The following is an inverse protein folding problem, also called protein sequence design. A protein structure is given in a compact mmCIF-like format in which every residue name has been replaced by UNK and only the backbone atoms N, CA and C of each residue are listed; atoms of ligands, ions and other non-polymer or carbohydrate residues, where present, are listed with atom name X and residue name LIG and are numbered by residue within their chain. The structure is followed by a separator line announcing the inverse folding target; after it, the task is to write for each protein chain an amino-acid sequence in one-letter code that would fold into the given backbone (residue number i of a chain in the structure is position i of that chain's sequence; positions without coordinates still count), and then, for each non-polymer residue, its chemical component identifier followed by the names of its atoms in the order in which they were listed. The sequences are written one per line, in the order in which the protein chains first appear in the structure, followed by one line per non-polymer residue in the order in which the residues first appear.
data_IF_668216061076
#
_entry.id   IF_668216061076
#
_cell.length_a   1.000
_cell.length_b   1.000
_cell.length_c   1.000
_cell.angle_alpha   90.00
_cell.angle_beta   90.00
_cell.angle_gamma   90.00
#
_symmetry.space_group_name_H-M   'P 1'
#
loop_
_entity.id
_entity.type
_entity.pdbx_description
1 polymer ?
#
# COMPACT_ATOMS: atom_id res chain seq x y z
N UNK A 1 14.91 -0.87 2.95
CA UNK A 1 14.09 -1.42 1.71
C UNK A 1 15.85 -1.12 1.12
N UNK A 2 16.54 -2.41 0.29
CA UNK A 2 17.91 -1.98 -0.38
C UNK A 2 17.83 -1.40 -1.19
N UNK A 3 18.63 -0.81 -1.89
CA UNK A 3 18.37 0.09 -3.45
C UNK A 3 17.77 -1.04 -4.39
N UNK A 4 18.58 -2.04 -4.25
CA UNK A 4 18.30 -3.01 -5.02
C UNK A 4 16.72 -3.52 -4.91
N UNK A 5 15.69 -3.89 -3.86
CA UNK A 5 14.65 -4.39 -3.77
C UNK A 5 13.62 -2.85 -4.33
N UNK A 6 14.35 -1.24 -4.10
CA UNK A 6 13.33 -0.30 -4.65
C UNK A 6 13.55 -0.50 -6.08
N UNK A 7 14.54 -0.31 -6.66
CA UNK A 7 14.86 -0.44 -8.14
C UNK A 7 13.88 -1.74 -8.64
N UNK A 8 13.72 -2.95 -8.08
CA UNK A 8 12.86 -4.23 -8.98
C UNK A 8 11.35 -3.47 -8.98
N UNK A 9 11.06 -2.79 -7.77
CA UNK A 9 9.89 -1.92 -7.54
C UNK A 9 9.20 -1.40 -8.49
N UNK A 10 10.44 -0.44 -9.04
CA UNK A 10 10.09 0.78 -9.99
C UNK A 10 10.35 0.44 -11.26
N UNK A 11 10.86 -0.82 -12.10
CA UNK A 11 11.33 -1.42 -13.36
C UNK A 11 9.96 -1.94 -13.47
N UNK A 12 9.42 -2.83 -11.75
CA UNK A 12 8.12 -3.76 -12.57
C UNK A 12 6.74 -2.60 -12.49
N UNK A 13 6.60 -0.74 -11.76
CA UNK A 13 5.42 -0.21 -12.43
C UNK A 13 6.35 0.36 -14.01
N UNK A 14 7.46 0.29 -14.50
CA UNK A 14 7.78 0.58 -15.78
C UNK A 14 7.18 -0.61 -17.00
N UNK A 15 7.10 -1.73 -16.30
CA UNK A 15 6.89 -2.68 -17.01
C UNK A 15 5.28 -2.41 -17.08
N UNK A 16 4.80 -2.22 -16.31
CA UNK A 16 2.65 -1.95 -16.41
C UNK A 16 3.07 -1.05 -16.82
N UNK A 17 3.49 0.14 -16.91
CA UNK A 17 3.20 1.24 -17.79
C UNK A 17 3.29 0.88 -19.21
N UNK A 18 4.53 0.06 -19.80
CA UNK A 18 4.58 0.09 -21.29
C UNK A 18 3.92 -0.88 -21.92
N UNK A 19 2.98 -2.07 -20.70
CA UNK A 19 2.48 -3.10 -21.38
C UNK A 19 0.87 -2.42 -21.67
N UNK A 20 0.33 -1.48 -20.61
CA UNK A 20 -0.60 -0.60 -20.79
C UNK A 20 -0.30 -0.15 -21.67
N UNK A 21 0.60 0.81 -22.54
CA UNK A 21 1.00 1.68 -23.36
C UNK A 21 1.01 0.73 -24.75
N UNK A 22 1.32 -0.10 -25.09
CA UNK A 22 1.24 -0.79 -25.79
C UNK A 22 0.14 -1.48 -26.47
N UNK A 23 -0.77 -2.04 -25.25
CA UNK A 23 -2.23 -2.95 -25.68
C UNK A 23 -3.28 -1.76 -26.14
N UNK A 24 -3.33 -0.48 -25.26
CA UNK A 24 -4.18 0.79 -25.59
C UNK A 24 -3.84 1.50 -26.39
N UNK A 25 -2.81 1.48 -27.70
CA UNK A 25 -1.99 1.62 -28.31
C UNK A 25 -2.85 0.81 -29.70
N UNK A 26 -3.23 -0.12 -29.93
CA UNK A 26 -3.77 -1.17 -30.83
C UNK A 26 -4.94 -0.54 -30.77
N UNK A 27 -5.44 0.02 -29.80
CA UNK A 27 -7.41 0.31 -30.03
C UNK A 27 -7.38 1.79 -30.38
N UNK A 28 -6.86 2.68 -29.45
CA UNK A 28 -6.79 4.14 -29.34
C UNK A 28 -5.78 4.81 -29.12
N UNK A 29 -5.88 6.43 -29.38
CA UNK A 29 -4.75 7.01 -29.20
C UNK A 29 -4.42 6.71 -27.39
N UNK A 30 -3.17 6.54 -27.20
CA UNK A 30 -2.96 6.99 -25.51
C UNK A 30 -1.26 7.58 -25.79
N UNK A 31 -0.67 8.28 -24.70
CA UNK A 31 0.18 9.39 -23.99
C UNK A 31 0.68 8.77 -23.07
N UNK A 32 2.27 8.37 -23.15
CA UNK A 32 2.78 8.77 -21.44
C UNK A 32 3.15 9.80 -21.19
N UNK A 33 2.96 10.17 -20.02
CA UNK A 33 3.86 11.68 -19.58
C UNK A 33 4.93 11.45 -18.86
N UNK A 34 6.10 12.25 -19.53
CA UNK A 34 7.54 12.09 -19.63
C UNK A 34 7.72 12.87 -18.14
N UNK A 35 7.93 12.44 -17.01
CA UNK A 35 7.97 13.23 -15.71
C UNK A 35 9.05 12.52 -15.03
N UNK A 36 9.41 12.78 -14.18
CA UNK A 36 11.09 12.51 -13.82
C UNK A 36 10.81 11.15 -12.57
N UNK A 37 9.69 10.17 -12.18
CA UNK A 37 9.38 9.17 -12.25
C UNK A 37 9.44 8.15 -13.19
N UNK A 38 8.71 8.68 -14.59
CA UNK A 38 9.41 7.54 -15.35
C UNK A 38 10.50 7.76 -15.66
N UNK A 39 11.37 8.55 -15.77
CA UNK A 39 12.74 8.74 -15.88
C UNK A 39 13.61 7.45 -15.13
N UNK A 40 13.16 7.51 -13.91
CA UNK A 40 13.30 6.77 -12.52
C UNK A 40 13.44 5.22 -13.10
N UNK A 41 12.24 5.06 -13.56
CA UNK A 41 11.29 3.59 -13.64
C UNK A 41 11.99 2.89 -14.60
N UNK A 42 11.82 4.14 -16.02
CA UNK A 42 13.02 3.28 -16.89
C UNK A 42 14.65 3.03 -16.93
N UNK A 43 14.93 3.73 -15.89
CA UNK A 43 16.39 3.59 -15.53
C UNK A 43 16.40 2.31 -14.56
N UNK A 44 15.69 1.80 -13.69
CA UNK A 44 15.38 0.71 -12.92
C UNK A 44 15.37 -0.11 -13.89
N UNK A 45 14.35 -0.43 -15.19
CA UNK A 45 14.18 -0.70 -15.93
C UNK A 45 15.21 -1.64 -16.60
N UNK A 46 16.10 -0.76 -16.92
CA UNK A 46 17.45 -0.45 -17.73
C UNK A 46 18.45 -1.79 -17.02
N UNK A 47 18.50 -1.93 -15.41
CA UNK A 47 19.40 -2.55 -14.92
C UNK A 47 18.94 -3.87 -15.03
N UNK A 48 17.93 -4.31 -15.37
CA UNK A 48 17.25 -5.47 -15.44
C UNK A 48 18.05 -5.92 -16.63
N UNK A 49 18.24 -7.79 -16.19
CA UNK A 49 18.36 -8.77 -17.56
C UNK A 49 17.07 -9.17 -18.21
N UNK A 50 17.45 -9.76 -19.72
CA UNK A 50 16.38 -9.57 -20.18
C UNK A 50 15.47 -10.74 -19.89
N UNK A 51 15.60 -11.65 -19.21
CA UNK A 51 14.81 -13.10 -18.56
C UNK A 51 14.21 -12.16 -17.49
N UNK A 52 14.81 -11.24 -16.76
CA UNK A 52 14.00 -10.46 -15.62
C UNK A 52 12.65 -10.00 -16.34
N UNK A 53 13.33 -8.43 -17.70
CA UNK A 53 12.08 -7.70 -18.41
C UNK A 53 11.19 -8.88 -18.98
N UNK A 54 11.61 -9.68 -19.93
CA UNK A 54 9.99 -10.89 -20.27
C UNK A 54 9.62 -11.41 -19.33
N UNK A 55 9.91 -11.75 -17.83
CA UNK A 55 8.89 -12.10 -16.64
C UNK A 55 8.18 -11.32 -16.12
N UNK A 56 8.22 -9.65 -16.09
CA UNK A 56 8.32 -8.68 -15.91
C UNK A 56 6.72 -8.25 -16.64
N UNK A 57 7.04 -8.02 -18.03
CA UNK A 57 6.20 -7.93 -19.27
C UNK A 57 4.59 -9.11 -19.60
N UNK A 58 5.57 -10.52 -19.54
CA UNK A 58 4.39 -11.60 -19.23
C UNK A 58 3.41 -11.07 -18.12
N UNK A 59 3.87 -10.71 -16.86
CA UNK A 59 3.24 -10.56 -15.89
C UNK A 59 2.56 -9.57 -15.53
N UNK A 60 3.13 -8.62 -16.48
CA UNK A 60 1.98 -7.47 -16.80
C UNK A 60 1.28 -7.23 -17.96
N UNK A 61 1.20 -8.25 -18.68
CA UNK A 61 0.46 -8.55 -19.71
C UNK A 61 -0.58 -9.25 -19.36
N UNK A 62 -0.53 -10.25 -18.41
CA UNK A 62 -1.64 -10.94 -17.74
C UNK A 62 -2.54 -9.76 -16.38
N UNK A 63 -1.88 -9.22 -16.00
CA UNK A 63 -2.80 -8.48 -15.57
C UNK A 63 -3.42 -7.58 -16.37
N UNK A 64 -2.71 -6.41 -16.88
CA UNK A 64 -3.42 -5.93 -18.46
C UNK A 64 -4.70 -6.18 -18.68
N UNK A 65 -4.61 -7.39 -19.43
CA UNK A 65 -5.88 -7.88 -19.97
C UNK A 65 -7.14 -8.11 -18.75
N UNK A 66 -6.83 -8.28 -17.66
CA UNK A 66 -7.90 -8.48 -16.52
C UNK A 66 -8.30 -7.02 -16.08
N UNK A 67 -7.67 -6.44 -16.46
CA UNK A 67 -7.60 -4.90 -15.96
C UNK A 67 -8.51 -4.64 -16.78
N UNK A 68 -8.42 -4.73 -18.32
CA UNK A 68 -9.04 -4.34 -19.47
C UNK A 68 -10.89 -5.06 -19.20
N UNK A 69 -11.12 -6.36 -18.49
CA UNK A 69 -12.30 -6.66 -18.55
C UNK A 69 -12.75 -6.17 -17.61
N UNK A 70 -12.15 -5.33 -16.08
CA UNK A 70 -12.98 -4.53 -14.66
C UNK A 70 -12.96 -3.06 -15.41
N UNK A 71 -12.55 -2.43 -16.64
CA UNK A 71 -12.58 -1.38 -16.81
C UNK A 71 -12.89 -0.81 -18.58
N UNK A 72 -13.48 -1.24 -18.72
CA UNK A 72 -14.26 -1.11 -20.52
C UNK A 72 -13.43 0.38 -20.58
N UNK A 73 -14.12 1.24 -20.01
CA UNK A 73 -13.37 2.63 -20.05
C UNK A 73 -12.42 3.61 -20.45
N UNK A 74 -11.17 2.15 -20.37
CA UNK A 74 -9.97 2.21 -20.90
C UNK A 74 -9.73 2.06 -22.40
N UNK A 75 -10.51 0.99 -22.96
CA UNK A 75 -11.14 0.84 -24.62
C UNK A 75 -12.27 1.56 -25.59
N UNK A 76 -13.11 1.60 -24.20
CA UNK A 76 -14.06 2.65 -25.05
C UNK A 76 -14.11 3.81 -25.84
N UNK A 77 -14.65 3.36 -27.06
CA UNK A 77 -14.83 4.53 -28.15
C UNK A 77 -14.60 6.20 -27.33
N UNK A 78 -13.90 7.32 -28.23
CA UNK A 78 -14.00 8.73 -27.75
C UNK A 78 -12.85 9.34 -28.38
N UNK A 79 -12.93 10.47 -28.77
CA UNK A 79 -12.08 11.47 -29.18
C UNK A 79 -11.20 11.87 -28.50
N UNK A 80 -10.93 11.30 -27.00
CA UNK A 80 -10.02 11.99 -26.33
C UNK A 80 -8.66 10.93 -26.72
N UNK A 81 -7.99 11.37 -25.88
CA UNK A 81 -6.14 10.61 -25.93
C UNK A 81 -6.43 9.77 -23.91
N UNK A 82 -5.99 8.70 -24.17
CA UNK A 82 -5.73 8.39 -22.53
C UNK A 82 -4.42 8.58 -22.41
N UNK A 83 -4.43 9.06 -20.98
CA UNK A 83 -2.88 9.69 -20.58
C UNK A 83 -2.62 8.45 -19.63
N UNK A 84 -1.24 7.96 -19.73
CA UNK A 84 -0.73 7.39 -18.42
C UNK A 84 0.38 7.95 -17.66
N UNK A 85 0.59 7.57 -16.75
CA UNK A 85 1.41 8.14 -15.88
C UNK A 85 2.04 7.52 -14.63
N UNK A 86 3.18 7.56 -14.30
CA UNK A 86 4.16 6.93 -13.42
C UNK A 86 3.74 8.27 -12.09
N UNK A 87 2.89 7.87 -10.84
CA UNK A 87 2.64 9.06 -10.20
C UNK A 87 4.29 8.98 -9.13
N UNK A 88 4.32 10.36 -8.28
CA UNK A 88 4.86 10.84 -7.95
C UNK A 88 4.65 10.33 -6.50
N UNK A 89 6.47 9.79 -5.57
CA UNK A 89 7.00 9.73 -4.38
C UNK A 89 5.78 9.98 -3.23
N UNK A 90 5.64 11.53 -3.40
CA UNK A 90 5.12 12.88 -2.91
C UNK A 90 3.62 12.18 -2.50
N UNK A 91 2.92 11.99 -4.03
CA UNK A 91 1.79 11.73 -3.37
C UNK A 91 1.25 10.41 -2.93
N UNK A 92 2.12 9.56 -3.19
CA UNK A 92 2.07 8.26 -1.98
C UNK A 92 2.35 8.60 -0.01
N UNK A 93 3.32 9.39 -0.05
CA UNK A 93 3.19 10.09 0.95
C UNK A 93 2.04 10.98 1.57
N UNK A 94 1.47 11.45 0.73
CA UNK A 94 0.14 12.20 0.86
C UNK A 94 -1.02 11.23 0.81
N UNK A 95 -0.74 10.12 0.60
CA UNK A 95 -1.87 9.33 0.82
C UNK A 95 -2.57 8.38 -0.26
N UNK A 96 -1.91 8.71 -1.27
CA UNK A 96 -2.40 8.32 -2.70
C UNK A 96 -1.19 7.04 -3.31
N UNK A 97 -1.79 6.27 -3.30
CA UNK A 97 -1.13 4.47 -2.95
C UNK A 97 -0.95 4.15 -4.70
N UNK A 98 -1.47 4.60 -5.41
CA UNK A 98 -1.84 4.79 -6.80
C UNK A 98 -0.47 4.86 -7.38
N UNK A 99 0.47 3.87 -8.02
CA UNK A 99 2.39 3.95 -8.55
C UNK A 99 1.52 4.19 -9.86
N UNK A 100 0.83 3.95 -11.09
CA UNK A 100 0.37 4.42 -12.54
C UNK A 100 -0.90 4.72 -12.02
N UNK A 101 -1.07 5.68 -12.54
CA UNK A 101 -2.51 6.50 -13.36
C UNK A 101 -2.84 6.15 -14.21
N UNK A 102 -3.69 5.98 -14.77
CA UNK A 102 -5.19 6.07 -16.28
C UNK A 102 -5.81 6.64 -15.94
N UNK A 103 -5.93 8.14 -17.54
CA UNK A 103 -6.61 9.20 -17.14
C UNK A 103 -7.11 9.72 -18.56
N UNK A 104 -8.79 9.69 -18.34
CA UNK A 104 -9.02 9.82 -19.85
C UNK A 104 -9.71 11.57 -19.52
N UNK A 105 -9.35 12.53 -19.69
CA UNK A 105 -9.31 13.85 -19.43
C UNK A 105 -10.73 14.16 -19.33
N UNK A 106 -11.18 13.97 -20.80
CA UNK A 106 -12.58 14.40 -21.99
C UNK A 106 -13.66 13.74 -20.95
N UNK A 107 -13.43 12.73 -19.98
CA UNK A 107 -15.09 12.41 -19.22
C UNK A 107 -14.48 13.05 -17.85
N UNK A 108 -13.48 13.28 -17.52
CA UNK A 108 -12.99 13.31 -16.15
C UNK A 108 -13.16 12.02 -15.60
N UNK A 109 -12.29 10.97 -15.73
CA UNK A 109 -12.02 9.50 -15.45
C UNK A 109 -11.10 9.40 -15.18
N UNK A 110 -10.59 8.70 -14.42
CA UNK A 110 -9.20 8.37 -13.41
C UNK A 110 -9.33 7.29 -12.81
N UNK A 111 -8.44 6.06 -12.66
CA UNK A 111 -8.00 5.09 -11.81
C UNK A 111 -6.94 5.13 -11.80
N UNK A 112 -6.35 4.56 -11.08
CA UNK A 112 -4.97 3.60 -10.67
C UNK A 112 -4.25 2.45 -10.08
N UNK A 113 -3.66 1.84 -10.58
CA UNK A 113 -2.96 0.84 -10.01
C UNK A 113 -1.44 0.89 -8.83
N UNK A 114 -2.00 0.09 -7.78
CA UNK A 114 -0.41 -0.16 -6.52
C UNK A 114 0.18 -0.88 -7.33
N UNK A 115 1.21 -1.08 -7.96
CA UNK A 115 1.88 -1.99 -8.28
C UNK A 115 2.70 -2.94 -7.65
N UNK A 116 2.66 -3.94 -7.21
CA UNK A 116 3.97 -4.43 -6.23
C UNK A 116 4.52 -6.15 -6.89
N UNK A 117 5.67 -6.07 -6.34
CA UNK A 117 6.57 -7.62 -7.15
C UNK A 117 6.57 -8.38 -5.93
N UNK A 118 6.19 -9.13 -5.42
CA UNK A 118 6.11 -10.42 -4.61
C UNK A 118 6.44 -9.13 -3.02
N UNK A 119 5.49 -7.91 -3.10
CA UNK A 119 5.58 -7.67 -1.99
C UNK A 119 3.99 -7.29 -1.53
N UNK A 120 3.81 -7.68 -0.15
CA UNK A 120 1.93 -7.47 -0.04
C UNK A 120 1.77 -6.69 1.42
N UNK A 121 2.88 -5.72 1.80
CA UNK A 121 2.60 -5.26 2.92
C UNK A 121 1.99 -4.00 2.13
N UNK A 122 0.71 -3.45 3.12
CA UNK A 122 0.29 -1.71 3.01
C UNK A 122 0.93 -0.77 2.87
N UNK A 123 1.68 -0.74 4.10
CA UNK A 123 2.20 0.91 4.01
C UNK A 123 3.60 0.55 5.57
N UNK A 124 4.43 1.45 5.08
CA UNK A 124 5.76 1.25 5.58
C UNK A 124 5.28 2.30 7.35
N UNK A 125 4.67 2.51 7.91
CA UNK A 125 4.56 3.28 9.24
C UNK A 125 6.02 3.35 9.99
N UNK A 126 6.17 4.31 10.91
CA UNK A 126 7.51 4.04 11.90
C UNK A 126 6.20 4.96 13.05
N UNK A 127 7.05 4.36 14.30
CA UNK A 127 6.92 5.22 15.91
C UNK A 127 8.06 5.86 15.86
N UNK A 128 8.10 7.02 16.34
CA UNK A 128 9.35 8.12 17.27
C UNK A 128 8.72 9.03 18.06
N UNK A 129 9.74 9.40 19.36
CA UNK A 129 9.54 10.32 19.95
C UNK A 129 8.84 11.96 18.97
N UNK A 130 9.19 11.88 17.54
CA UNK A 130 8.94 13.36 17.05
C UNK A 130 8.02 12.91 16.06
N UNK A 131 7.16 11.91 15.66
CA UNK A 131 6.26 11.64 14.78
C UNK A 131 4.96 11.40 15.56
N UNK A 132 4.26 12.02 15.54
CA UNK A 132 2.82 12.03 16.20
C UNK A 132 2.07 11.30 14.73
N UNK A 133 1.84 10.14 15.24
CA UNK A 133 0.71 9.12 14.48
C UNK A 133 -0.32 9.60 14.26
N UNK A 134 -1.27 9.82 15.49
CA UNK A 134 -2.62 10.29 15.37
C UNK A 134 -2.47 11.20 14.49
N UNK A 135 -2.22 12.75 14.48
CA UNK A 135 -2.12 13.63 13.45
C UNK A 135 -1.88 13.12 11.93
N UNK A 136 -1.19 11.80 11.82
CA UNK A 136 -0.68 11.65 10.58
C UNK A 136 -1.89 10.57 10.10
N UNK A 137 -2.23 9.81 10.68
CA UNK A 137 -3.07 8.58 10.58
C UNK A 137 -4.85 9.24 10.53
N UNK A 138 -4.92 9.57 11.60
CA UNK A 138 -6.18 10.34 11.62
C UNK A 138 -6.82 11.75 12.11
N UNK A 139 -5.60 12.43 11.75
CA UNK A 139 -6.09 13.91 12.05
C UNK A 139 -5.86 14.98 13.24
N UNK A 140 -5.78 13.23 14.15
CA UNK A 140 -5.73 13.95 15.91
C UNK A 140 -4.76 14.26 16.48
N UNK A 141 -3.86 15.06 17.08
CA UNK A 141 -2.55 14.82 17.81
C UNK A 141 -2.85 13.84 19.00
N UNK A 142 -1.31 13.02 19.29
CA UNK A 142 -2.06 12.01 20.06
C UNK A 142 -1.79 12.51 21.38
N UNK A 143 -2.73 11.91 22.24
CA UNK A 143 -2.88 12.51 24.06
C UNK A 143 -1.32 12.69 24.26
N UNK A 144 -1.18 13.86 25.59
CA UNK A 144 0.08 13.98 26.45
C UNK A 144 -0.01 12.28 26.97
N UNK A 145 -0.68 12.07 27.36
CA UNK A 145 -0.37 10.18 28.28
C UNK A 145 0.26 9.38 27.40
N UNK A 146 0.19 9.52 25.75
CA UNK A 146 0.78 8.54 25.30
C UNK A 146 2.49 8.91 25.01
N UNK A 147 2.46 10.75 24.59
CA UNK A 147 4.09 11.18 24.77
C UNK A 147 4.67 10.89 26.16
N UNK A 148 4.04 10.77 27.09
CA UNK A 148 4.55 10.61 28.49
C UNK A 148 4.80 9.12 28.79
N UNK A 149 4.20 7.99 27.91
CA UNK A 149 4.42 6.48 27.76
C UNK A 149 5.54 6.35 27.01
N UNK A 150 5.62 6.94 26.02
CA UNK A 150 6.45 6.52 24.76
C UNK A 150 8.44 7.08 25.37
N UNK A 151 7.98 8.03 26.16
CA UNK A 151 9.49 9.21 26.47
C UNK A 151 10.41 7.91 27.22
N UNK A 152 9.95 7.13 28.13
CA UNK A 152 11.47 6.22 28.69
C UNK A 152 11.86 5.38 27.59
N UNK A 153 11.36 4.93 26.81
CA UNK A 153 11.26 3.54 26.08
C UNK A 153 12.26 4.43 24.73
N UNK A 154 12.05 5.81 24.69
CA UNK A 154 12.81 6.42 23.54
C UNK A 154 14.02 6.91 24.06
N UNK A 155 14.14 7.60 25.10
CA UNK A 155 15.01 7.90 25.68
C UNK A 155 16.24 6.77 26.08
N UNK A 156 16.03 5.44 26.20
CA UNK A 156 16.43 4.14 26.39
C UNK A 156 17.31 4.16 24.81
N UNK A 157 16.52 4.27 24.40
CA UNK A 157 16.55 3.54 22.81
C UNK A 157 18.04 5.34 21.94
N UNK A 158 18.11 6.04 22.43
CA UNK A 158 18.19 7.25 22.32
C UNK A 158 20.06 6.81 22.89
N UNK A 159 20.19 6.65 24.58
CA UNK A 159 21.29 6.35 25.30
C UNK A 159 22.16 4.80 24.58
N UNK A 160 21.05 4.03 23.67
CA UNK A 160 22.19 2.77 23.05
C UNK A 160 22.53 2.98 22.09
N UNK A 161 21.72 4.80 21.23
CA UNK A 161 22.17 4.21 19.92
C UNK A 161 23.47 5.47 20.03
N UNK A 162 23.25 6.42 21.10
CA UNK A 162 24.65 6.75 21.84
C UNK A 162 26.24 5.91 21.90
N UNK A 163 25.81 4.65 22.51
CA UNK A 163 26.97 3.67 22.90
C UNK A 163 27.23 2.75 21.48
N UNK A 164 26.14 3.07 20.37
CA UNK A 164 26.61 2.41 19.26
C UNK A 164 26.18 0.63 18.93
N UNK A 165 25.20 0.40 20.03
CA UNK A 165 24.66 -1.00 20.60
C UNK A 165 23.73 -1.38 18.88
N UNK A 166 23.89 -2.40 19.35
CA UNK A 166 22.96 -3.16 18.13
C UNK A 166 21.87 -3.81 18.41
N UNK A 167 20.96 -4.22 17.54
CA UNK A 167 19.54 -4.55 17.96
C UNK A 167 19.92 -5.78 18.34
N UNK A 168 20.84 -6.74 17.92
CA UNK A 168 20.96 -7.89 19.41
C UNK A 168 21.51 -8.12 20.17
N UNK A 169 22.33 -7.14 20.67
CA UNK A 169 22.87 -6.92 22.40
C UNK A 169 21.70 -6.83 23.03
N UNK A 170 20.79 -6.17 23.00
CA UNK A 170 18.97 -5.58 23.83
C UNK A 170 18.94 -6.93 23.78
N UNK A 171 19.22 -8.39 24.89
CA UNK A 171 18.57 -9.09 25.17
C UNK A 171 17.60 -8.96 25.79
N UNK A 172 16.68 -7.89 26.37
CA UNK A 172 15.41 -8.03 26.90
C UNK A 172 14.39 -6.88 26.18
N UNK A 173 14.88 -6.62 24.87
CA UNK A 173 14.50 -5.73 23.72
C UNK A 173 12.79 -5.95 23.21
N UNK A 174 12.38 -7.06 23.64
CA UNK A 174 10.75 -7.62 23.84
C UNK A 174 9.88 -6.59 25.14
N UNK A 175 10.68 -7.21 25.93
CA UNK A 175 9.42 -6.20 27.21
C UNK A 175 9.81 -5.26 27.66
N UNK A 176 11.46 -4.59 27.20
CA UNK A 176 12.10 -3.34 27.52
C UNK A 176 11.09 -2.25 26.58
N UNK A 177 11.00 -2.38 25.39
CA UNK A 177 10.60 -1.89 24.32
C UNK A 177 9.38 -2.01 23.14
N UNK A 178 9.55 -3.37 22.70
CA UNK A 178 8.76 -3.66 21.58
C UNK A 178 7.21 -3.74 22.52
N UNK A 179 7.02 -4.42 23.79
CA UNK A 179 5.72 -4.63 24.34
C UNK A 179 5.10 -3.18 25.06
N UNK A 180 5.87 -2.58 25.69
CA UNK A 180 5.57 -1.36 26.11
C UNK A 180 5.22 -0.27 24.95
N UNK A 181 5.92 -0.17 23.73
CA UNK A 181 5.32 0.73 22.78
C UNK A 181 4.17 0.24 22.02
N UNK A 182 3.82 -0.86 21.98
CA UNK A 182 2.64 -1.35 21.14
C UNK A 182 1.66 -1.06 22.03
N UNK A 183 1.57 -1.31 23.85
CA UNK A 183 0.77 -1.27 24.66
C UNK A 183 0.50 0.42 24.62
N UNK A 184 1.10 1.03 24.71
CA UNK A 184 1.24 2.64 24.85
C UNK A 184 0.24 3.38 23.49
N UNK A 185 1.09 2.64 22.37
CA UNK A 185 0.00 2.94 20.20
C UNK A 185 -1.11 2.25 20.76
N UNK A 186 -1.52 0.99 21.50
CA UNK A 186 -3.15 0.76 21.05
C UNK A 186 -3.65 1.77 22.23
N UNK A 187 -2.91 1.89 23.60
CA UNK A 187 -4.03 2.20 24.25
C UNK A 187 -4.66 3.43 23.87
N UNK A 188 -3.29 4.19 23.18
CA UNK A 188 -3.62 5.36 22.56
C UNK A 188 -4.65 5.38 21.63
N UNK A 189 -4.83 4.30 21.00
CA UNK A 189 -6.11 4.03 20.09
C UNK A 189 -7.10 3.92 20.72
N UNK A 190 -7.14 3.37 21.89
CA UNK A 190 -8.59 2.99 22.30
C UNK A 190 -8.99 4.58 23.05
N UNK A 191 -8.68 4.94 23.71
CA UNK A 191 -8.75 5.93 23.66
C UNK A 191 -9.16 7.24 22.80
N UNK A 192 -8.75 7.65 21.77
CA UNK A 192 -9.12 8.60 20.79
C UNK A 192 -10.59 8.02 20.13
N UNK A 193 -10.17 5.99 19.92
CA UNK A 193 -11.71 5.99 19.62
C UNK A 193 -12.92 6.24 20.27
N UNK A 194 -12.67 6.01 22.07
CA UNK A 194 -13.30 5.75 22.97
C UNK A 194 -14.43 7.85 22.55
N UNK A 195 -12.80 8.58 22.59
CA UNK A 195 -13.46 10.38 22.27
C UNK A 195 -14.15 10.86 21.13
N UNK A 196 -13.62 10.40 20.32
CA UNK A 196 -13.98 10.92 18.41
C UNK A 196 -14.99 9.55 17.96
N UNK A 197 -15.02 8.32 18.31
CA UNK A 197 -15.66 7.75 17.95
C UNK A 197 -16.03 6.96 16.49
N UNK A 198 -17.09 6.73 15.58
CA UNK A 198 -16.96 5.81 14.58
C UNK A 198 -16.10 6.57 13.00
N UNK A 199 -15.51 7.74 13.73
CA UNK A 199 -14.53 8.10 12.39
C UNK A 199 -12.81 7.84 12.33
N UNK A 200 -12.34 7.35 13.68
CA UNK A 200 -11.15 6.57 13.87
C UNK A 200 -11.18 5.29 12.89
N UNK A 201 -11.92 4.40 12.78
CA UNK A 201 -11.82 3.03 12.35
C UNK A 201 -11.74 3.34 10.94
N UNK A 202 -12.57 4.13 9.83
CA UNK A 202 -12.55 4.87 9.00
C UNK A 202 -11.47 5.48 8.15
N UNK A 203 -10.64 6.59 8.96
CA UNK A 203 -9.78 7.09 8.99
C UNK A 203 -8.59 6.12 8.77
N UNK A 204 -8.04 5.44 9.59
CA UNK A 204 -7.12 4.11 9.97
C UNK A 204 -7.05 3.46 8.82
N UNK A 205 -8.35 3.38 8.06
CA UNK A 205 -8.16 2.07 6.88
C UNK A 205 -8.01 3.04 5.51
N UNK A 206 -8.18 4.17 5.69
CA UNK A 206 -8.14 4.95 4.27
C UNK A 206 -6.31 5.31 4.67
N UNK A 207 -6.22 5.83 5.50
CA UNK A 207 -4.21 5.90 5.64
C UNK A 207 -3.21 5.00 5.29
N UNK A 208 -4.17 3.68 6.05
CA UNK A 208 -3.17 2.28 5.35
C UNK A 208 -3.41 2.06 4.05
N UNK A 209 -4.85 2.14 3.71
CA UNK A 209 -5.30 1.52 2.82
C UNK A 209 -4.75 2.93 1.13
N UNK A 210 -5.12 4.16 1.21
CA UNK A 210 -5.26 5.59 0.68
C UNK A 210 -6.38 5.73 0.18
N UNK A 211 -6.06 6.81 -0.01
CA UNK A 211 -7.98 8.02 0.24
C UNK A 211 -8.45 7.81 -1.07
N UNK A 212 -7.61 6.86 -2.26
CA UNK A 212 -8.92 7.27 -3.85
C UNK A 212 -8.88 5.32 -3.78
N UNK A 213 -9.86 5.02 -4.89
CA UNK A 213 -9.99 3.59 -5.07
C UNK A 213 -8.99 3.47 -6.30
N UNK A 214 -8.35 1.81 -5.79
CA UNK A 214 -7.31 1.51 -6.93
C UNK A 214 -7.05 -0.03 -7.26
N UNK A 215 -6.71 -0.56 -7.84
CA UNK A 215 -6.23 -1.86 -8.21
C UNK A 215 -5.25 -2.01 -7.48
N UNK A 216 -4.71 -2.94 -6.67
CA UNK A 216 -3.85 -3.55 -6.27
C UNK A 216 -3.15 -4.53 -7.16
N UNK A 217 -1.98 -4.28 -8.08
CA UNK A 217 -1.63 -5.48 -9.06
C UNK A 217 -0.61 -6.31 -8.27
N UNK A 218 -0.31 -7.30 -7.87
CA UNK A 218 0.81 -8.06 -6.98
C UNK A 218 1.44 -9.26 -8.40
N UNK A 219 2.79 -8.93 -9.13
CA UNK A 219 3.69 -10.10 -9.27
C UNK A 219 3.87 -11.38 -8.55
N UNK A 220 3.31 -12.56 -8.49
CA UNK A 220 3.49 -13.52 -7.81
C UNK A 220 4.64 -14.72 -8.64
N UNK A 221 5.95 -14.60 -8.29
CA UNK A 221 7.05 -15.47 -9.57
C UNK A 221 7.02 -17.03 -9.16
N UNK A 222 6.75 -17.29 -7.57
CA UNK A 222 6.59 -18.52 -7.52
C UNK A 222 5.31 -19.45 -7.89
N UNK A 223 4.43 -18.46 -8.01
CA UNK A 223 3.05 -18.63 -8.39
C UNK A 223 2.78 -18.90 -9.86
N UNK A 224 3.90 -18.15 -10.56
CA UNK A 224 3.64 -17.78 -12.19
C UNK A 224 2.06 -16.99 -11.93
N UNK A 225 1.73 -15.88 -11.54
CA UNK A 225 0.50 -15.26 -11.49
C UNK A 225 0.68 -14.28 -10.99
N UNK A 226 -0.42 -13.05 -11.77
CA UNK A 226 -0.63 -11.70 -11.26
C UNK A 226 -1.61 -11.71 -10.86
N UNK A 227 -1.61 -11.23 -9.02
CA UNK A 227 -2.92 -11.65 -8.55
C UNK A 227 -3.52 -9.72 -8.49
N UNK A 228 -4.84 -9.72 -8.65
CA UNK A 228 -5.44 -8.21 -8.90
C UNK A 228 -6.61 -8.00 -7.43
N UNK A 229 -6.50 -6.64 -6.43
CA UNK A 229 -7.33 -6.81 -5.49
C UNK A 229 -7.89 -5.32 -5.93
N UNK A 230 -9.52 -5.49 -5.64
CA UNK A 230 -9.81 -4.04 -6.35
C UNK A 230 -10.74 -3.46 -4.98
N UNK A 231 -9.89 -2.51 -4.63
CA UNK A 231 -10.24 -1.36 -3.60
C UNK A 231 -10.89 -0.46 -4.24
N UNK A 232 -12.50 -1.01 -4.03
CA UNK A 232 -13.93 -0.28 -4.58
C UNK A 232 -14.21 0.66 -3.54
N UNK A 233 -13.32 1.49 -2.68
CA UNK A 233 -14.52 2.12 -1.65
C UNK A 233 -15.24 3.49 -1.59
N UNK A 234 -14.95 3.93 -2.65
CA UNK A 234 -16.15 5.10 -3.70
C UNK A 234 -16.58 4.45 -4.44
N UNK A 235 -16.45 3.97 -5.01
CA UNK A 235 -17.00 3.45 -6.03
C UNK A 235 -16.59 4.30 -7.49
N UNK A 236 -15.29 4.40 -7.24
CA UNK A 236 -15.18 5.37 -8.51
C UNK A 236 -14.25 4.40 -9.56
N UNK A 237 -13.75 2.76 -9.14
CA UNK A 237 -13.88 1.48 -10.03
C UNK A 237 -14.79 1.19 -11.32
N UNK A 238 -15.12 0.33 -12.17
CA UNK A 238 -15.41 -0.77 -12.78
C UNK A 238 -17.31 -0.26 -13.31
N UNK A 239 -16.47 1.17 -13.71
CA UNK A 239 -17.97 2.21 -14.48
C UNK A 239 -18.06 1.43 -15.79
N UNK A 240 -19.35 1.22 -16.31
CA UNK A 240 -19.68 1.11 -18.06
C UNK A 240 -18.90 1.95 -18.98
N UNK A 241 -18.90 1.35 -19.90
CA UNK A 241 -18.36 1.92 -21.13
C UNK A 241 -19.86 2.24 -21.72
N UNK A 242 -19.86 2.91 -23.15
CA UNK A 242 -20.70 3.50 -23.68
C UNK A 242 -20.80 2.53 -25.15
N UNK A 243 -19.72 2.03 -25.81
CA UNK A 243 -19.93 1.21 -26.46
C UNK A 243 -19.21 -0.65 -25.90
N UNK A 244 -18.40 -0.50 -24.71
CA UNK A 244 -17.68 -2.07 -24.05
C UNK A 244 -18.86 -1.46 -22.91
N UNK A 245 -18.83 -3.09 -22.41
CA UNK A 245 -19.49 -3.35 -20.74
C UNK A 245 -18.53 -3.96 -20.18
N UNK A 246 -18.41 -3.66 -19.01
CA UNK A 246 -17.57 -4.61 -17.84
C UNK A 246 -17.92 -6.10 -17.98
N UNK A 247 -17.12 -6.75 -17.89
CA UNK A 247 -17.19 -8.64 -17.92
C UNK A 247 -17.22 -9.00 -16.27
N UNK A 248 -16.66 -8.49 -15.69
CA UNK A 248 -17.06 -8.63 -13.92
C UNK A 248 -17.84 -7.12 -13.19
N UNK A 249 -18.37 -7.77 -11.86
CA UNK A 249 -18.67 -7.12 -11.44
C UNK A 249 -17.82 -6.39 -10.23
N UNK A 250 -17.60 -5.46 -9.55
CA UNK A 250 -17.01 -5.36 -8.40
C UNK A 250 -17.90 -4.20 -7.61
N UNK A 251 -18.17 -4.91 -6.40
CA UNK A 251 -18.88 -3.93 -5.34
C UNK A 251 -18.26 -3.16 -4.87
N UNK A 252 -18.84 -2.02 -4.06
CA UNK A 252 -18.49 -0.91 -3.47
C UNK A 252 -17.79 -1.56 -1.77
N UNK A 253 -16.67 -1.61 -1.50
CA UNK A 253 -16.68 -2.13 0.06
C UNK A 253 -16.53 -0.54 0.69
N UNK A 254 -17.53 -1.14 2.20
CA UNK A 254 -17.64 -0.35 3.07
C UNK A 254 -16.28 -0.29 4.29
N UNK A 255 -16.13 1.24 4.68
CA UNK A 255 -15.11 1.15 5.35
C UNK A 255 -15.89 0.70 7.09
N UNK A 256 -14.79 0.46 8.04
CA UNK A 256 -15.32 0.38 9.27
C UNK A 256 -15.66 1.57 9.68
N UNK A 257 -16.78 0.96 10.88
CA UNK A 257 -17.60 1.93 11.50
C UNK A 257 -16.97 1.73 13.01
N UNK A 258 -15.96 0.70 13.41
CA UNK A 258 -15.77 0.72 14.89
C UNK A 258 -14.38 -0.57 14.65
N UNK A 259 -13.88 -0.48 15.92
CA UNK A 259 -12.66 -1.46 16.58
C UNK A 259 -13.73 -1.74 16.90
N UNK A 260 -12.90 -3.45 16.34
CA UNK A 260 -13.62 -4.82 17.19
C UNK A 260 -13.29 -5.27 18.85
N UNK A 261 -11.70 -5.24 18.22
CA UNK A 261 -10.81 -5.85 19.08
C UNK A 261 -8.76 -4.84 18.79
N UNK A 262 -8.21 -4.64 19.22
CA UNK A 262 -6.82 -4.65 19.05
C UNK A 262 -6.06 -5.61 20.47
N UNK A 263 -5.41 -6.65 19.96
CA UNK A 263 -4.70 -7.50 20.94
C UNK A 263 -3.62 -7.48 20.43
N UNK A 264 -2.29 -8.23 20.69
CA UNK A 264 -1.26 -8.65 20.46
C UNK A 264 -1.85 -10.40 19.66
N UNK A 265 -0.78 -10.42 18.94
CA UNK A 265 -1.05 -11.69 18.23
C UNK A 265 -0.70 -12.69 19.26
N UNK A 266 -1.33 -13.88 19.17
CA UNK A 266 -0.83 -15.14 20.17
C UNK A 266 0.77 -15.90 20.44
N UNK A 267 1.10 -15.64 21.37
CA UNK A 267 2.57 -15.75 21.58
C UNK A 267 3.44 -14.79 20.80
N UNK A 268 2.76 -13.89 20.68
CA UNK A 268 3.87 -12.25 20.12
C UNK A 268 3.94 -11.47 21.33
N UNK A 269 5.21 -10.49 21.52
CA UNK A 269 5.29 -9.55 22.20
C UNK A 269 5.72 -8.17 21.17
N UNK A 270 6.01 -8.51 19.91
CA UNK A 270 6.26 -7.97 18.74
C UNK A 270 5.42 -7.28 17.63
N UNK A 271 4.19 -7.97 17.61
CA UNK A 271 2.78 -7.96 16.90
C UNK A 271 1.43 -7.20 17.68
N UNK A 272 0.85 -6.92 17.15
CA UNK A 272 -0.95 -6.05 17.03
C UNK A 272 -1.30 -6.69 16.15
N UNK A 273 -3.00 -7.17 16.59
CA UNK A 273 -3.83 -7.41 15.43
C UNK A 273 -4.85 -6.46 15.72
N UNK A 274 -5.23 -5.57 14.89
CA UNK A 274 -6.34 -4.78 14.79
C UNK A 274 -7.59 -5.38 13.89
N UNK A 275 -8.72 -5.84 14.89
CA UNK A 275 -9.81 -6.28 14.10
C UNK A 275 -11.11 -5.29 13.96
N UNK A 276 -11.58 -4.73 12.97
CA UNK A 276 -12.63 -3.97 12.75
C UNK A 276 -13.27 -4.49 11.82
N UNK A 277 -14.96 -3.84 12.48
CA UNK A 277 -15.80 -4.62 11.65
C UNK A 277 -16.20 -4.62 9.90
N UNK A 278 -17.05 -5.29 9.42
CA UNK A 278 -17.10 -5.21 7.55
C UNK A 278 -15.89 -6.17 7.41
N UNK A 279 -14.90 -6.75 8.19
CA UNK A 279 -14.07 -7.99 7.77
C UNK A 279 -12.56 -7.00 7.61
N UNK A 280 -12.37 -5.99 7.93
CA UNK A 280 -11.59 -5.41 8.10
C UNK A 280 -10.45 -5.94 8.93
N UNK A 281 -9.15 -6.31 8.71
CA UNK A 281 -8.09 -7.24 9.86
C UNK A 281 -6.29 -6.61 9.84
N UNK A 282 -5.72 -6.05 10.41
CA UNK A 282 -4.51 -5.32 9.73
C UNK A 282 -3.22 -6.03 11.12
N UNK A 283 -2.38 -6.77 10.74
CA UNK A 283 -1.45 -6.67 11.86
C UNK A 283 -0.29 -5.65 11.92
N UNK A 284 0.13 -5.62 12.72
CA UNK A 284 0.82 -4.52 13.14
C UNK A 284 2.26 -5.02 13.61
N UNK A 285 3.40 -5.30 12.89
CA UNK A 285 4.95 -6.08 13.60
C UNK A 285 5.93 -4.47 13.36
N UNK A 286 6.25 -5.10 14.82
CA UNK A 286 7.79 -3.63 15.02
C UNK A 286 8.23 -4.36 14.51
N UNK A 287 9.63 -4.33 13.66
CA UNK A 287 10.69 -4.72 13.12
C UNK A 287 11.56 -3.50 13.19
N UNK A 288 12.78 -3.89 12.98
CA UNK A 288 14.16 -2.75 12.80
C UNK A 288 15.00 -3.33 11.62
N UNK A 289 15.12 -2.22 10.53
CA UNK A 289 15.38 -2.45 9.63
C UNK A 289 17.31 -1.76 8.97
N UNK A 290 17.75 -1.35 10.50
CA UNK A 290 18.95 -1.44 11.01
C UNK A 290 19.45 -2.14 11.83
N UNK A 291 20.82 -2.74 11.88
CA UNK A 291 21.58 -3.54 12.98
C UNK A 291 21.58 -2.56 13.88
N UNK A 292 22.28 -1.40 13.86
CA UNK A 292 22.49 -0.58 14.69
C UNK A 292 20.89 -0.08 15.49
N UNK A 293 21.00 -0.07 16.57
CA UNK A 293 19.96 0.93 17.45
C UNK A 293 19.74 1.98 16.97
N UNK A 294 18.36 2.27 16.65
CA UNK A 294 17.82 3.81 16.23
C UNK A 294 16.86 4.14 16.82
N UNK A 295 15.95 5.44 16.75
CA UNK A 295 15.50 5.67 18.39
C UNK A 295 14.22 5.73 17.02
N UNK A 296 13.40 5.13 16.01
CA UNK A 296 12.41 5.09 15.45
C UNK A 296 12.18 4.16 14.91
N UNK A 297 11.20 3.28 15.18
CA UNK A 297 10.77 1.91 14.95
C UNK A 297 9.91 1.91 13.80
N UNK A 298 9.77 0.88 12.94
CA UNK A 298 8.89 0.56 11.80
C UNK A 298 7.74 -0.77 12.62
N UNK A 299 6.68 0.22 11.56
CA UNK A 299 5.85 -1.06 11.87
C UNK A 299 5.87 -1.86 10.22
N UNK A 300 6.00 -3.32 10.27
CA UNK A 300 5.31 -4.24 9.05
C UNK A 300 3.85 -4.35 8.61
N UNK A 301 3.19 -3.66 8.33
CA UNK A 301 1.75 -3.66 8.84
C UNK A 301 1.35 -4.97 7.01
N UNK A 302 0.19 -5.78 7.68
CA UNK A 302 0.05 -6.43 6.58
C UNK A 302 -1.26 -6.42 6.76
N UNK A 303 -2.40 -6.92 5.61
CA UNK A 303 -4.02 -7.28 5.85
C UNK A 303 -3.62 -8.46 6.43
N UNK A 304 -4.52 -8.85 7.23
CA UNK A 304 -4.47 -10.20 7.57
C UNK A 304 -6.32 -10.69 7.31
N UNK A 305 -7.18 -9.86 7.02
CA UNK A 305 -8.69 -9.75 6.57
C UNK A 305 -8.82 -8.60 6.07
N UNK A 306 -9.71 -9.07 4.73
CA UNK A 306 -10.45 -7.88 4.03
C UNK A 306 -11.95 -8.46 3.91
N UNK A 307 -12.87 -7.10 3.77
CA UNK A 307 -14.03 -7.91 3.36
C UNK A 307 -14.05 -8.56 1.88
N UNK A 308 -15.19 -9.14 1.99
CA UNK A 308 -16.02 -10.39 0.55
C UNK A 308 -15.82 -9.32 -0.42
N UNK A 309 -16.57 -8.15 -0.11
CA UNK A 309 -16.20 -7.13 -1.49
C UNK A 309 -14.89 -6.73 -2.23
N UNK A 310 -13.45 -7.15 -1.32
CA UNK A 310 -12.40 -7.04 -2.16
C UNK A 310 -12.48 -8.49 -3.10
N UNK A 311 -12.80 -8.04 -4.28
CA UNK A 311 -12.73 -9.18 -5.24
C UNK A 311 -11.31 -9.30 -5.45
N UNK A 312 -10.16 -10.38 -5.76
CA UNK A 312 -9.45 -11.36 -5.92
C UNK A 312 -9.38 -11.92 -6.85
N UNK A 313 -8.32 -11.47 -7.67
CA UNK A 313 -8.78 -12.09 -9.17
C UNK A 313 -6.80 -12.37 -9.25
N UNK A 314 -6.99 -14.27 -9.39
CA UNK A 314 -5.67 -14.70 -9.51
C UNK A 314 -5.53 -14.76 -11.69
N UNK A 315 -4.42 -13.91 -11.83
CA UNK A 315 -4.61 -13.81 -13.52
C UNK A 315 -3.13 -14.88 -14.36
N UNK A 316 -3.28 -16.38 -14.74
CA UNK A 316 -2.04 -17.37 -14.35
C UNK A 316 -1.52 -16.52 -15.83
N UNK A 317 -0.06 -16.29 -15.53
CA UNK A 317 0.61 -16.00 -16.58
C UNK A 317 0.94 -17.25 -17.80
N UNK A 318 0.82 -16.56 -19.22
CA UNK A 318 1.06 -17.29 -20.18
C UNK A 318 2.40 -17.41 -20.57
N UNK A 319 3.54 -18.46 -20.44
CA UNK A 319 4.59 -18.80 -20.95
C UNK A 319 5.06 -19.83 -22.22
#
# INVERSE_FOLDING_TARGET
MSSKSNNQGRAYEFAYLITLYDEISKVRPAIIENNSNYIAAENAWHTLSDSEKDLYKISALAGVNTIFELEPLILDDGDDELELKIQSDDKGKAGDVRDVLIIRRGIEWEIGLSVKHNHFAVKHSRISKKLDFGKKWYGLECSKEYWDDIKPIFDYLDDEKSKGSKWSELTNKEDDVYEPLLNAFKNELDRQNKLYGKDIPKLMVEYLLGQFDFYKVIGIDNKKITRIQSYNLRGTLNKQGKSRKRNIEIPISNLPTRIVSIEFKPNSKNTLELYLDGGWQFSFRIHNASTKVEPSLKFDIQIIGMPTTIISIDCRWQI
#
